data_IF_741926700853
#
_entry.id   IF_741926700853
#
_cell.length_a   1.000
_cell.length_b   1.000
_cell.length_c   1.000
_cell.angle_alpha   90.00
_cell.angle_beta   90.00
_cell.angle_gamma   90.00
#
_symmetry.space_group_name_H-M   'P 1'
#
loop_
_entity.id
_entity.type
_entity.pdbx_description
1 polymer ?
#
# COMPACT_ATOMS: atom_id res chain seq x y z
N UNK A 1 7.84 -15.65 12.96
CA UNK A 1 7.21 -15.29 11.88
C UNK A 1 5.97 -14.55 12.43
N UNK A 2 5.35 -13.94 11.40
CA UNK A 2 4.45 -12.74 11.88
C UNK A 2 3.33 -12.68 10.98
N UNK A 3 2.33 -13.48 11.47
CA UNK A 3 0.60 -13.61 10.98
C UNK A 3 0.58 -11.93 10.47
N UNK A 4 0.25 -11.00 11.32
CA UNK A 4 -0.15 -9.95 11.15
C UNK A 4 0.22 -9.46 9.60
N UNK A 5 1.63 -9.35 9.23
CA UNK A 5 1.83 -8.98 8.19
C UNK A 5 1.22 -9.50 6.68
N UNK A 6 0.84 -10.86 6.71
CA UNK A 6 -0.03 -11.48 5.81
C UNK A 6 -1.44 -10.92 6.07
N UNK A 7 -2.12 -10.69 6.82
CA UNK A 7 -2.99 -10.26 6.90
C UNK A 7 -3.17 -8.57 6.71
N UNK A 8 -2.73 -8.10 6.73
CA UNK A 8 -2.65 -7.07 5.97
C UNK A 8 -2.55 -6.78 4.68
N UNK A 9 -1.14 -7.26 3.88
CA UNK A 9 -1.35 -7.74 2.44
C UNK A 9 -2.39 -7.86 1.79
N UNK A 10 -3.41 -8.94 2.10
CA UNK A 10 -4.71 -8.72 1.06
C UNK A 10 -5.37 -7.65 1.11
N UNK A 11 -5.60 -6.81 2.44
CA UNK A 11 -6.56 -6.08 2.66
C UNK A 11 -5.81 -5.00 1.99
N UNK A 12 -4.71 -4.30 1.87
CA UNK A 12 -4.25 -3.32 0.82
C UNK A 12 -4.13 -3.46 -0.30
N UNK A 13 -3.97 -4.66 -0.86
CA UNK A 13 -4.19 -5.02 -2.29
C UNK A 13 -5.51 -4.41 -2.69
N UNK A 14 -6.77 -5.12 -1.92
CA UNK A 14 -7.96 -4.91 -2.29
C UNK A 14 -8.42 -3.43 -2.15
N UNK A 15 -8.08 -2.80 -1.66
CA UNK A 15 -8.34 -1.44 -1.31
C UNK A 15 -8.23 -0.27 -2.65
N UNK A 16 -6.51 -1.26 -3.25
CA UNK A 16 -5.96 -0.71 -4.43
C UNK A 16 -6.62 -1.12 -5.40
N UNK A 17 -6.99 -2.16 -5.51
CA UNK A 17 -8.06 -2.62 -7.01
C UNK A 17 -9.23 -1.55 -7.25
N UNK A 18 -9.33 -0.76 -6.44
CA UNK A 18 -10.35 0.47 -7.36
C UNK A 18 -9.93 1.20 -8.62
N UNK A 19 -8.16 1.35 -7.83
CA UNK A 19 -7.27 2.42 -8.31
C UNK A 19 -6.52 2.72 -7.64
N UNK A 20 -5.22 3.64 -7.55
CA UNK A 20 -4.55 4.12 -6.67
C UNK A 20 -4.89 5.12 -5.49
N UNK A 21 -4.20 5.15 -4.75
CA UNK A 21 -4.98 5.62 -3.65
C UNK A 21 -3.35 6.73 -2.79
N UNK A 22 -3.69 7.73 -2.49
CA UNK A 22 -2.64 8.41 -1.35
C UNK A 22 -2.61 7.54 -0.10
N UNK A 23 -0.97 7.44 0.23
CA UNK A 23 -0.82 6.96 1.27
C UNK A 23 -1.87 7.15 2.95
N UNK A 24 -1.81 8.28 2.67
CA UNK A 24 -2.51 8.76 4.28
C UNK A 24 -4.14 7.93 3.81
N UNK A 25 -4.79 8.54 2.65
CA UNK A 25 -6.20 7.97 2.14
C UNK A 25 -6.30 6.16 2.69
N UNK A 26 -5.06 5.54 1.92
CA UNK A 26 -4.89 3.94 1.90
C UNK A 26 -5.19 3.70 3.74
N UNK A 27 -3.60 4.23 4.25
CA UNK A 27 -3.75 3.79 5.49
C UNK A 27 -4.77 4.27 6.60
N UNK A 28 -5.83 5.44 6.14
CA UNK A 28 -7.46 5.47 7.50
C UNK A 28 -7.87 4.74 6.57
N UNK A 29 -8.02 3.59 5.55
CA UNK A 29 -9.02 3.19 4.67
C UNK A 29 -8.78 1.52 6.02
N UNK A 30 -7.53 1.22 6.07
CA UNK A 30 -7.20 0.31 6.83
C UNK A 30 -7.52 0.56 8.51
N UNK A 31 -8.35 0.39 8.86
CA UNK A 31 -8.54 0.62 10.77
C UNK A 31 -7.89 -0.33 11.54
N UNK A 32 -7.29 0.01 12.43
CA UNK A 32 -6.41 -0.73 13.32
C UNK A 32 -4.69 -0.82 12.93
N UNK A 33 -4.31 -0.44 11.72
CA UNK A 33 -3.13 -0.74 11.39
C UNK A 33 -1.93 0.26 11.57
N UNK A 34 -0.85 -0.46 12.26
CA UNK A 34 0.13 1.26 12.73
C UNK A 34 1.15 1.60 12.01
N UNK A 35 1.41 2.61 11.89
CA UNK A 35 2.01 3.85 10.45
C UNK A 35 3.11 2.52 10.40
N UNK A 36 4.33 1.87 11.58
CA UNK A 36 5.19 0.90 11.51
C UNK A 36 5.00 0.15 10.56
N UNK A 37 3.67 -0.98 10.53
CA UNK A 37 3.11 -1.96 10.45
C UNK A 37 2.30 -1.57 8.63
N UNK A 38 1.80 -0.84 8.71
CA UNK A 38 1.85 -0.17 7.12
C UNK A 38 2.69 0.20 6.19
N UNK A 39 3.84 0.88 6.70
CA UNK A 39 4.64 1.27 6.17
C UNK A 39 5.79 0.17 5.48
N UNK A 40 5.98 -1.22 6.48
CA UNK A 40 6.43 -2.03 6.10
C UNK A 40 5.91 -3.21 5.35
N UNK A 41 4.58 -3.16 5.61
CA UNK A 41 3.63 -4.37 4.61
C UNK A 41 3.60 -3.34 3.44
N UNK A 42 3.64 -2.05 2.81
CA UNK A 42 3.60 -1.56 1.59
C UNK A 42 4.40 -2.02 1.06
N UNK A 43 5.72 -1.96 1.95
CA UNK A 43 7.65 -1.89 1.67
C UNK A 43 7.37 -3.45 0.71
N UNK A 44 7.07 -4.39 1.59
CA UNK A 44 6.76 -5.44 1.13
C UNK A 44 6.36 -5.71 0.32
N UNK A 45 5.24 -5.06 -0.05
CA UNK A 45 4.39 -5.43 -1.81
C UNK A 45 4.85 -4.87 -2.55
N UNK A 46 5.59 -3.50 -2.17
CA UNK A 46 6.57 -3.36 -3.34
C UNK A 46 7.68 -4.07 -4.08
N UNK A 47 8.60 -4.37 -2.99
CA UNK A 47 9.17 -5.10 -3.31
C UNK A 47 8.92 -6.66 -3.74
N UNK A 48 7.85 -7.30 -3.40
CA UNK A 48 7.25 -8.50 -4.28
C UNK A 48 6.74 -7.49 -5.67
N UNK A 49 6.59 -6.74 -6.05
CA UNK A 49 6.26 -6.20 -7.97
C UNK A 49 4.47 -6.00 -7.34
N UNK A 50 4.29 -6.30 -6.65
CA UNK A 50 2.71 -5.98 -7.01
C UNK A 50 1.68 -4.88 -7.02
N UNK A 51 2.43 -3.62 -6.32
CA UNK A 51 2.04 -2.35 -5.58
C UNK A 51 3.62 -1.76 -6.66
N UNK A 52 3.17 -0.78 -7.28
CA UNK A 52 4.07 0.31 -7.35
C UNK A 52 3.54 1.90 -6.42
N UNK A 53 4.12 2.38 -6.64
CA UNK A 53 4.99 3.88 -5.66
C UNK A 53 4.79 5.03 -6.21
N UNK A 54 4.28 5.77 -6.43
CA UNK A 54 4.58 7.05 -7.51
C UNK A 54 4.54 8.19 -5.99
N UNK A 55 5.84 9.20 -6.35
CA UNK A 55 6.02 9.80 -5.91
C UNK A 55 6.21 11.21 -6.90
N UNK A 56 5.08 12.32 -6.07
CA UNK A 56 5.19 13.50 -6.92
C UNK A 56 5.61 14.40 -6.05
N UNK A 57 6.44 15.28 -7.18
CA UNK A 57 7.54 16.49 -6.45
C UNK A 57 6.88 17.59 -6.29
N UNK A 58 5.81 18.06 -5.38
CA UNK A 58 4.79 18.92 -4.98
C UNK A 58 5.15 19.50 -3.77
N UNK A 59 4.86 20.49 -3.08
CA UNK A 59 4.81 20.65 -1.84
C UNK A 59 3.48 21.14 -1.39
N UNK A 60 3.22 20.07 -0.24
CA UNK A 60 3.76 18.74 0.44
C UNK A 60 3.70 17.48 -0.82
N UNK A 61 4.88 17.10 -0.41
CA UNK A 61 5.25 15.52 -1.72
C UNK A 61 4.07 14.87 -1.24
N UNK A 62 3.74 14.51 -2.39
CA UNK A 62 2.50 13.00 -2.36
C UNK A 62 3.36 11.59 -2.42
N UNK A 63 2.89 11.04 -1.89
CA UNK A 63 2.91 9.56 -2.45
C UNK A 63 1.94 8.39 -2.76
N UNK A 64 1.65 8.28 -3.66
CA UNK A 64 0.41 7.25 -4.35
C UNK A 64 0.93 6.18 -4.35
N UNK A 65 -0.03 4.99 -4.18
CA UNK A 65 0.10 3.46 -4.17
C UNK A 65 -0.93 3.25 -5.16
N UNK A 66 -0.58 1.97 -5.82
CA UNK A 66 -1.47 1.55 -6.99
C UNK A 66 -0.86 0.14 -7.29
N UNK A 67 -1.66 -0.47 -7.52
CA UNK A 67 -1.85 -1.77 -8.17
C UNK A 67 -0.87 -1.96 -9.24
N UNK A 68 0.78 -2.61 -9.66
CA UNK A 68 1.29 -3.13 -10.20
C UNK A 68 0.28 -4.55 -11.68
N UNK A 69 0.93 -4.23 -12.90
CA UNK A 69 0.04 -5.14 -13.93
C UNK A 69 0.27 -6.72 -12.75
N UNK A 70 1.32 -7.00 -12.22
CA UNK A 70 1.14 -8.22 -11.57
C UNK A 70 0.31 -8.67 -10.37
N UNK A 71 0.22 -7.27 -10.06
CA UNK A 71 -0.49 -7.26 -9.14
C UNK A 71 -2.36 -7.48 -9.35
N UNK A 72 -2.44 -7.24 -10.56
CA UNK A 72 -3.81 -6.81 -11.25
C UNK A 72 -3.97 -8.45 -11.84
N UNK A 73 -3.07 -9.27 -11.83
CA UNK A 73 -3.49 -11.13 -12.73
C UNK A 73 -3.66 -11.74 -11.70
#
# INVERSE_FOLDING_TARGET
MNLIGTKWKPLILFHLLEGGLRSGILQKRITGISNKMFTQTVRELEKDGLISRKIYPVVPPKVEYKLSERGKS
#
